data_IF_179320060700
#
_entry.id   IF_179320060700
#
_cell.length_a   1.000
_cell.length_b   1.000
_cell.length_c   1.000
_cell.angle_alpha   90.00
_cell.angle_beta   90.00
_cell.angle_gamma   90.00
#
_symmetry.space_group_name_H-M   'P 1'
#
loop_
_entity.id
_entity.type
_entity.pdbx_description
1 polymer ?
#
# COMPACT_ATOMS: atom_id res chain seq x y z
N UNK A 1 27.18 -22.72 -8.62
CA UNK A 1 26.13 -21.73 -9.44
C UNK A 1 25.27 -21.34 -8.76
N UNK A 2 25.72 -20.33 -8.07
CA UNK A 2 24.36 -19.63 -6.59
C UNK A 2 24.57 -18.35 -6.67
N UNK A 3 24.87 -17.37 -7.63
CA UNK A 3 25.22 -16.43 -7.76
C UNK A 3 24.52 -15.31 -9.03
N UNK A 4 22.84 -16.23 -9.65
CA UNK A 4 22.64 -15.19 -11.01
C UNK A 4 21.12 -14.45 -10.87
N UNK A 5 20.75 -14.53 -9.32
CA UNK A 5 19.21 -13.97 -9.25
C UNK A 5 19.99 -12.11 -8.95
N UNK A 6 20.83 -12.06 -9.13
CA UNK A 6 21.11 -10.47 -8.80
C UNK A 6 20.89 -9.45 -9.99
N UNK A 7 20.46 -10.16 -11.81
CA UNK A 7 20.56 -9.31 -12.33
C UNK A 7 19.39 -9.17 -13.13
N UNK A 8 17.88 -9.18 -12.55
CA UNK A 8 17.02 -8.20 -12.62
C UNK A 8 16.17 -7.14 -12.15
N UNK A 9 17.33 -5.94 -11.60
CA UNK A 9 16.72 -5.03 -10.48
C UNK A 9 15.61 -4.12 -10.89
N UNK A 10 15.22 -4.42 -12.51
CA UNK A 10 14.48 -3.16 -13.30
C UNK A 10 13.66 -3.44 -14.03
N UNK A 11 13.01 -4.69 -14.33
CA UNK A 11 11.93 -5.45 -14.92
C UNK A 11 10.93 -5.67 -13.99
N UNK A 12 10.30 -4.11 -13.44
CA UNK A 12 9.26 -3.83 -12.47
C UNK A 12 7.80 -3.69 -13.67
N UNK A 13 6.89 -5.20 -13.66
CA UNK A 13 6.03 -4.50 -14.49
C UNK A 13 5.18 -3.92 -14.17
N UNK A 14 4.30 -3.21 -15.30
CA UNK A 14 3.67 -1.94 -14.85
C UNK A 14 2.61 -2.09 -13.87
N UNK A 15 2.20 -3.01 -13.63
CA UNK A 15 0.99 -3.50 -12.66
C UNK A 15 2.13 -3.28 -11.01
N UNK A 16 3.20 -3.65 -10.86
CA UNK A 16 3.52 -3.92 -10.00
C UNK A 16 4.12 -2.45 -9.53
N UNK A 17 4.89 -1.64 -10.34
CA UNK A 17 4.95 -0.02 -10.17
C UNK A 17 3.78 0.55 -10.04
N UNK A 18 2.38 -0.01 -10.68
CA UNK A 18 1.25 1.10 -10.04
C UNK A 18 0.85 0.13 -8.86
N UNK A 19 1.02 -0.99 -8.27
CA UNK A 19 0.96 -1.60 -6.90
C UNK A 19 1.65 -0.94 -5.86
N UNK A 20 2.66 -0.68 -5.80
CA UNK A 20 3.98 0.11 -4.82
C UNK A 20 3.39 1.32 -5.28
N UNK A 21 3.56 2.27 -5.98
CA UNK A 21 2.87 3.48 -5.83
C UNK A 21 1.63 3.26 -4.88
N UNK A 22 0.40 2.93 -5.40
CA UNK A 22 -0.95 2.95 -4.85
C UNK A 22 -0.57 2.09 -3.47
N UNK A 23 0.39 1.49 -3.28
CA UNK A 23 0.80 1.10 -1.27
C UNK A 23 1.50 2.21 -0.76
N UNK A 24 2.02 3.03 -1.22
CA UNK A 24 3.03 4.39 -0.72
C UNK A 24 1.77 5.25 -0.47
N UNK A 25 0.92 5.59 -1.44
CA UNK A 25 -0.08 6.57 -1.41
C UNK A 25 -1.18 6.68 -0.33
N UNK A 26 -2.08 5.11 -0.19
CA UNK A 26 -2.66 4.96 0.59
C UNK A 26 -1.94 4.85 1.94
N UNK A 27 -0.33 4.39 2.44
CA UNK A 27 0.06 4.53 3.86
C UNK A 27 0.10 6.23 3.88
N UNK A 28 0.29 6.96 3.08
CA UNK A 28 0.71 7.84 3.94
C UNK A 28 -0.42 8.42 3.67
N UNK A 29 -1.72 8.52 2.98
CA UNK A 29 -2.83 9.39 3.17
C UNK A 29 -3.41 8.57 4.83
N UNK A 30 -3.73 7.16 5.48
CA UNK A 30 -3.75 6.56 6.46
C UNK A 30 -3.03 7.42 7.40
N UNK A 31 -1.80 7.59 7.27
CA UNK A 31 -0.96 8.18 8.39
C UNK A 31 -1.61 9.83 8.64
N UNK A 32 -1.54 10.20 7.31
CA UNK A 32 -2.01 12.31 7.81
C UNK A 32 -3.78 11.55 8.28
N UNK A 33 -4.55 10.74 7.97
CA UNK A 33 -5.71 10.61 9.31
C UNK A 33 -5.75 9.71 10.23
N UNK A 34 -4.76 10.15 11.46
CA UNK A 34 -4.38 9.23 12.20
C UNK A 34 -5.23 7.67 11.78
N UNK A 35 -4.49 6.80 10.70
CA UNK A 35 -5.20 5.47 10.38
C UNK A 35 -6.87 5.49 10.19
N UNK A 36 -7.29 6.37 9.90
CA UNK A 36 -9.37 6.63 9.49
C UNK A 36 -9.41 6.06 8.03
N UNK A 37 -9.84 4.61 7.77
CA UNK A 37 -9.57 4.30 6.51
C UNK A 37 -11.38 5.30 5.92
N UNK A 38 -12.29 5.94 6.88
CA UNK A 38 -13.12 6.28 6.02
C UNK A 38 -12.95 7.86 5.59
N UNK A 39 -11.78 8.94 6.26
CA UNK A 39 -11.42 10.03 6.24
C UNK A 39 -10.37 10.13 5.01
N UNK A 40 -9.48 9.02 4.90
CA UNK A 40 -8.60 8.46 3.51
C UNK A 40 -9.75 8.31 2.64
N UNK A 41 -10.36 7.05 2.56
CA UNK A 41 -11.67 7.10 1.48
C UNK A 41 -12.21 8.32 1.08
N UNK A 42 -12.23 9.26 1.89
CA UNK A 42 -12.90 10.32 1.32
C UNK A 42 -11.81 11.32 0.59
N UNK A 43 -10.89 11.54 0.87
CA UNK A 43 -9.65 12.01 0.48
C UNK A 43 -9.43 11.47 -0.98
N UNK A 44 -8.99 10.31 -1.03
CA UNK A 44 -8.53 9.38 -2.26
C UNK A 44 -10.06 9.44 -3.12
N UNK A 45 -10.96 9.83 -2.48
CA UNK A 45 -11.99 9.72 -3.90
C UNK A 45 -12.96 8.13 -3.87
N UNK A 46 -12.37 7.34 -2.94
CA UNK A 46 -12.44 5.65 -3.05
C UNK A 46 -13.80 5.41 -2.50
N UNK A 47 -14.31 4.01 -2.40
CA UNK A 47 -14.98 3.24 -1.42
C UNK A 47 -14.38 3.06 -0.49
N UNK A 48 -14.64 2.92 0.85
CA UNK A 48 -13.61 2.49 1.77
C UNK A 48 -13.86 1.08 1.99
N UNK A 49 -14.82 0.48 1.46
CA UNK A 49 -14.38 -0.90 1.00
C UNK A 49 -13.62 -1.28 -0.13
N UNK A 50 -13.53 -0.77 -1.01
CA UNK A 50 -12.09 -0.80 -2.25
C UNK A 50 -11.16 -0.52 -1.75
N UNK A 51 -11.21 0.64 -0.70
CA UNK A 51 -9.74 1.21 -0.27
C UNK A 51 -9.03 -0.34 0.73
N UNK A 52 -9.96 -0.56 1.46
CA UNK A 52 -9.51 -2.08 2.55
C UNK A 52 -9.26 -3.17 1.98
N UNK A 53 -9.92 -3.47 0.63
CA UNK A 53 -9.61 -4.63 -0.17
C UNK A 53 -8.36 -4.64 -1.00
N UNK A 54 -8.03 -3.37 -1.44
CA UNK A 54 -6.41 -3.11 -1.93
C UNK A 54 -5.82 -2.61 -1.34
N UNK A 55 -5.84 -2.77 -0.21
CA UNK A 55 -4.54 -2.43 0.70
C UNK A 55 -4.67 -3.67 1.37
N UNK A 56 -5.25 -4.81 1.49
CA UNK A 56 -5.18 -6.36 2.12
C UNK A 56 -4.56 -7.09 0.47
N UNK A 57 -5.01 -6.69 -0.67
CA UNK A 57 -4.33 -7.01 -1.55
C UNK A 57 -2.83 -6.45 -1.66
N UNK A 58 -2.79 -5.32 -1.42
CA UNK A 58 -1.32 -5.18 -1.25
C UNK A 58 -0.66 -5.08 -0.32
N UNK A 59 -0.94 -6.30 0.98
CA UNK A 59 0.11 -6.39 1.86
C UNK A 59 0.16 -4.93 3.13
N UNK A 60 -0.78 -4.33 2.79
CA UNK A 60 -1.06 -3.04 3.73
C UNK A 60 -1.49 -3.89 4.87
N UNK A 61 -1.14 -4.20 5.77
CA UNK A 61 -1.76 -4.51 7.38
C UNK A 61 -1.31 -2.90 8.30
N UNK A 62 -2.33 -2.21 8.14
CA UNK A 62 -2.13 -1.21 9.50
C UNK A 62 -2.18 -1.66 10.89
N UNK A 63 -1.61 -2.40 11.55
CA UNK A 63 -1.52 -2.19 13.05
C UNK A 63 -1.24 -0.94 13.80
N UNK A 64 -2.57 -1.04 13.93
CA UNK A 64 -2.72 0.28 15.25
C UNK A 64 -1.35 0.10 15.99
N UNK A 65 -0.51 0.55 15.94
CA UNK A 65 0.48 -0.10 17.29
C UNK A 65 -0.09 0.54 18.43
N UNK A 66 -0.43 0.36 19.70
CA UNK A 66 -0.74 0.96 20.36
C UNK A 66 0.64 0.90 21.21
N UNK A 67 1.00 2.17 21.25
CA UNK A 67 2.16 2.46 21.72
C UNK A 67 1.23 2.85 23.45
N UNK A 68 1.85 1.85 24.25
CA UNK A 68 1.48 1.64 25.92
C UNK A 68 2.59 2.63 26.85
#
# INVERSE_FOLDING_TARGET
>A
TADNDKINSQNLSLKQATDTFTQHLISQQLEQHEFNWAATARTLQVDRANLVRLAKRLGIAVKKTCVI
#
